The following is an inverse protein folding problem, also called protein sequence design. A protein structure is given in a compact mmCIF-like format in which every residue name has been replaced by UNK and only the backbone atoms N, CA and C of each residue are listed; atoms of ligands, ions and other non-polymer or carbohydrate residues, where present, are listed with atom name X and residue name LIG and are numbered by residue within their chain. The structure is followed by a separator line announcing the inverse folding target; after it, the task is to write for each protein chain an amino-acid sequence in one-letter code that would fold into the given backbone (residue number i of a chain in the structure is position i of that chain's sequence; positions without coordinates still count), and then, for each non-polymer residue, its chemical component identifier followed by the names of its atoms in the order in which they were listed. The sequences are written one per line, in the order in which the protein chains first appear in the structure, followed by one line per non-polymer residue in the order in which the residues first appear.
data_IF_605618967929
#
_entry.id   IF_605618967929
#
_cell.length_a   1.000
_cell.length_b   1.000
_cell.length_c   1.000
_cell.angle_alpha   90.00
_cell.angle_beta   90.00
_cell.angle_gamma   90.00
#
_symmetry.space_group_name_H-M   'P 1'
#
loop_
_entity.id
_entity.type
_entity.pdbx_description
1 polymer ?
#
# COMPACT_ATOMS: atom_id res chain seq x y z
N UNK A 1 -18.74 -10.16 -50.15
CA UNK A 1 -19.21 -8.73 -49.21
C UNK A 1 -18.89 -9.82 -47.54
N UNK A 2 -17.87 -8.90 -47.31
CA UNK A 2 -17.40 -9.32 -46.28
C UNK A 2 -17.83 -7.77 -44.75
N UNK A 3 -18.55 -8.90 -44.01
CA UNK A 3 -18.80 -7.93 -42.74
C UNK A 3 -17.94 -7.24 -41.45
N UNK A 4 -17.84 -6.24 -41.54
CA UNK A 4 -16.90 -5.68 -40.58
C UNK A 4 -17.16 -6.32 -38.94
N UNK A 5 -15.95 -6.71 -38.63
CA UNK A 5 -15.97 -6.78 -36.98
C UNK A 5 -17.02 -5.89 -35.88
N UNK A 6 -18.07 -6.42 -34.90
CA UNK A 6 -19.00 -5.23 -34.10
C UNK A 6 -17.80 -4.73 -33.32
N UNK A 7 -17.72 -3.51 -33.16
CA UNK A 7 -17.38 -2.30 -32.64
C UNK A 7 -17.54 -2.44 -30.94
N UNK A 8 -16.48 -3.20 -30.38
CA UNK A 8 -16.41 -2.76 -28.63
C UNK A 8 -17.19 -1.43 -27.98
N UNK A 9 -18.40 -1.36 -27.64
CA UNK A 9 -18.75 0.02 -27.36
C UNK A 9 -18.23 -0.32 -25.57
N UNK A 10 -17.89 0.39 -25.20
CA UNK A 10 -16.60 0.74 -24.05
C UNK A 10 -18.26 1.43 -23.48
N UNK A 11 -18.68 0.86 -22.50
CA UNK A 11 -20.11 1.48 -21.22
C UNK A 11 -19.03 2.30 -20.45
N UNK A 12 -18.73 3.50 -20.92
CA UNK A 12 -18.76 4.54 -19.58
C UNK A 12 -19.96 5.02 -18.94
N UNK A 13 -19.83 5.34 -18.00
CA UNK A 13 -21.03 5.29 -17.03
C UNK A 13 -20.68 7.03 -17.99
N UNK A 14 -22.05 7.87 -18.01
CA UNK A 14 -22.25 9.02 -18.27
C UNK A 14 -22.72 9.74 -16.84
N UNK A 15 -21.42 10.25 -15.92
CA UNK A 15 -21.95 10.66 -14.96
C UNK A 15 -21.12 11.21 -14.44
N UNK A 16 -20.70 12.20 -13.53
CA UNK A 16 -20.19 12.77 -12.89
C UNK A 16 -19.71 11.98 -11.85
N UNK A 17 -18.61 11.03 -11.08
CA UNK A 17 -18.35 10.47 -10.04
C UNK A 17 -18.66 11.24 -9.07
N UNK A 18 -19.46 10.60 -8.27
CA UNK A 18 -20.11 11.40 -6.93
C UNK A 18 -18.56 11.12 -5.83
N UNK A 19 -18.28 12.77 -5.27
CA UNK A 19 -17.04 12.58 -4.46
C UNK A 19 -17.91 12.55 -3.03
N UNK A 20 -17.14 12.50 -1.88
CA UNK A 20 -17.52 12.42 -0.77
C UNK A 20 -16.92 13.63 -0.06
N UNK A 21 -15.92 13.79 -0.27
CA UNK A 21 -15.27 15.49 -0.10
C UNK A 21 -15.60 16.21 -1.38
N UNK A 22 -14.83 17.58 -1.03
CA UNK A 22 -15.64 18.97 -2.19
C UNK A 22 -14.76 18.65 -3.15
N UNK A 23 -13.29 18.26 -3.35
CA UNK A 23 -12.32 18.50 -4.44
C UNK A 23 -12.42 17.44 -4.61
N UNK A 24 -12.73 16.28 -4.40
CA UNK A 24 -11.76 15.18 -4.53
C UNK A 24 -11.05 14.10 -3.92
N UNK A 25 -10.35 15.05 -3.04
CA UNK A 25 -8.80 14.89 -2.90
C UNK A 25 -8.69 13.96 -1.82
N UNK A 26 -9.94 14.19 -0.75
CA UNK A 26 -9.95 13.77 0.55
C UNK A 26 -10.53 11.60 0.16
N UNK A 27 -11.63 11.69 -1.64
CA UNK A 27 -11.96 10.68 -1.21
C UNK A 27 -10.79 9.61 -1.64
N UNK A 28 -9.52 10.34 -2.47
CA UNK A 28 -8.47 9.46 -3.21
C UNK A 28 -7.83 8.89 -1.63
N UNK A 29 -7.48 10.09 -0.84
CA UNK A 29 -6.56 9.91 -0.14
C UNK A 29 -7.42 8.77 1.22
N UNK A 30 -8.80 8.74 1.44
CA UNK A 30 -9.43 7.95 1.93
C UNK A 30 -9.56 6.58 1.00
N UNK A 31 -9.85 6.40 0.09
CA UNK A 31 -8.97 5.10 -1.20
C UNK A 31 -8.13 4.61 -0.74
N UNK A 32 -6.70 5.91 -0.96
CA UNK A 32 -5.51 4.74 -0.69
C UNK A 32 -5.11 4.28 0.66
N UNK A 33 -5.96 5.06 1.82
CA UNK A 33 -5.71 4.64 3.09
C UNK A 33 -6.20 3.20 3.48
N UNK A 34 -7.63 3.33 3.43
CA UNK A 34 -8.30 1.99 2.78
C UNK A 34 -7.28 0.63 2.22
N UNK A 35 -7.25 0.90 1.26
CA UNK A 35 -6.10 -0.01 0.18
C UNK A 35 -5.13 -0.33 1.20
N UNK A 36 -4.31 0.40 1.61
CA UNK A 36 -3.26 0.32 2.24
C UNK A 36 -3.01 -0.55 3.66
N UNK A 37 -4.16 -0.26 4.23
CA UNK A 37 -4.76 -1.07 5.77
C UNK A 37 -5.80 -2.49 5.18
N UNK A 38 -5.91 -2.70 4.18
CA UNK A 38 -6.52 -3.71 3.63
C UNK A 38 -4.94 -4.80 3.22
N UNK A 39 -3.92 -4.47 2.84
CA UNK A 39 -2.57 -4.92 2.21
C UNK A 39 -2.47 -5.22 3.57
N UNK A 40 -2.48 -3.82 4.46
CA UNK A 40 -1.71 -4.69 6.19
C UNK A 40 -2.40 -5.53 6.81
N UNK A 41 -3.38 -5.94 6.71
CA UNK A 41 -4.34 -6.89 7.32
C UNK A 41 -3.96 -8.27 6.87
N UNK A 42 -4.06 -8.36 5.06
CA UNK A 42 -3.67 -9.23 4.46
C UNK A 42 -2.06 -9.98 4.72
N UNK A 43 -1.22 -9.31 5.17
CA UNK A 43 0.40 -9.25 5.56
C UNK A 43 0.43 -9.98 6.93
N UNK A 44 -0.30 -8.92 8.08
CA UNK A 44 -0.67 -9.85 9.62
C UNK A 44 -1.11 -11.11 9.42
N UNK A 45 -2.31 -11.27 8.83
CA UNK A 45 -2.97 -12.48 8.48
C UNK A 45 -1.78 -13.66 7.80
N UNK A 46 -0.77 -13.57 7.07
CA UNK A 46 0.08 -13.97 6.57
C UNK A 46 1.09 -14.48 7.79
N UNK A 47 1.08 -13.31 8.46
CA UNK A 47 2.48 -13.50 9.42
C UNK A 47 1.71 -14.36 10.70
N UNK A 48 0.45 -14.14 11.27
CA UNK A 48 -0.36 -15.33 12.04
C UNK A 48 0.05 -16.78 11.46
N UNK A 49 -0.58 -17.01 10.32
CA UNK A 49 -0.29 -18.16 10.02
C UNK A 49 1.00 -19.04 9.58
N UNK A 50 2.45 -17.99 9.62
CA UNK A 50 3.64 -18.28 9.64
C UNK A 50 3.47 -18.80 11.25
N UNK A 51 3.37 -18.06 11.52
CA UNK A 51 3.73 -18.30 13.50
C UNK A 51 2.84 -20.02 13.47
N UNK A 52 1.14 -19.64 13.51
CA UNK A 52 0.92 -21.08 13.44
C UNK A 52 1.42 -22.42 12.48
N UNK A 53 1.65 -22.14 11.75
CA UNK A 53 2.64 -23.26 11.09
C UNK A 53 4.04 -23.99 11.15
N UNK A 54 5.02 -22.89 11.92
CA UNK A 54 5.77 -23.18 12.31
C UNK A 54 5.44 -23.53 13.96
N UNK A 55 4.67 -23.14 14.84
CA UNK A 55 4.08 -24.03 16.10
C UNK A 55 3.60 -25.35 15.77
N UNK A 56 2.88 -25.80 14.91
CA UNK A 56 2.62 -27.22 14.28
C UNK A 56 4.05 -28.18 13.74
N UNK A 57 5.23 -27.22 13.49
CA UNK A 57 6.36 -27.95 13.09
C UNK A 57 7.18 -28.13 14.82
N UNK A 58 6.66 -27.57 15.86
CA UNK A 58 7.88 -27.63 17.14
C UNK A 58 8.26 -26.12 17.32
N UNK A 59 7.87 -25.64 16.27
CA UNK A 59 9.02 -23.88 16.39
C UNK A 59 8.54 -23.16 17.09
N UNK A 60 8.55 -22.44 18.44
CA UNK A 60 7.92 -21.78 19.34
C UNK A 60 8.30 -20.09 18.47
N UNK A 61 7.64 -19.71 17.46
CA UNK A 61 7.94 -18.24 16.71
C UNK A 61 7.41 -16.85 17.63
N UNK A 62 5.96 -17.23 18.27
CA UNK A 62 5.41 -16.43 18.76
C UNK A 62 5.71 -15.82 20.18
N UNK A 63 6.29 -16.21 21.03
CA UNK A 63 7.15 -15.87 21.91
C UNK A 63 8.57 -15.18 22.15
N UNK A 64 9.14 -16.05 20.88
CA UNK A 64 10.78 -15.68 20.16
C UNK A 64 10.82 -14.04 19.81
N UNK A 65 9.77 -13.88 19.15
CA UNK A 65 9.32 -12.34 18.58
C UNK A 65 8.97 -11.76 19.28
N UNK A 66 8.13 -11.67 20.41
CA UNK A 66 7.45 -10.60 20.88
C UNK A 66 8.97 -10.14 22.14
N UNK A 67 9.61 -11.07 22.63
CA UNK A 67 10.25 -10.71 23.07
C UNK A 67 12.21 -10.88 22.70
N UNK A 68 11.81 -10.63 21.05
CA UNK A 68 13.03 -10.50 20.48
C UNK A 68 13.95 -9.08 20.26
N UNK A 69 15.20 -9.28 21.16
CA UNK A 69 16.10 -8.07 21.27
C UNK A 69 16.66 -7.70 19.68
N UNK A 70 16.67 -7.18 19.17
CA UNK A 70 17.32 -6.60 17.85
C UNK A 70 18.81 -5.91 18.38
N UNK A 71 20.16 -6.98 17.76
CA UNK A 71 21.49 -5.82 17.75
C UNK A 71 21.16 -4.70 16.95
N UNK A 72 22.16 -4.02 17.53
CA UNK A 72 22.59 -2.49 16.44
C UNK A 72 23.02 -2.96 15.15
N UNK A 73 23.45 -4.13 14.41
CA UNK A 73 23.18 -4.36 13.03
C UNK A 73 22.07 -4.43 12.50
N UNK A 74 21.12 -5.01 12.90
CA UNK A 74 19.84 -5.43 12.48
C UNK A 74 18.87 -3.71 12.64
N UNK A 75 19.30 -2.94 13.98
CA UNK A 75 18.34 -1.96 14.32
C UNK A 75 18.47 -0.85 12.64
N UNK A 76 20.38 -1.10 12.62
CA UNK A 76 20.38 0.04 11.67
C UNK A 76 19.91 -0.37 10.24
N UNK A 77 19.86 -2.28 9.73
CA UNK A 77 19.37 -2.47 8.45
C UNK A 77 17.66 -1.89 8.51
N UNK A 78 17.28 -2.54 9.62
CA UNK A 78 15.77 -1.72 9.69
C UNK A 78 15.31 -0.30 9.21
N UNK A 79 16.79 0.96 9.61
CA UNK A 79 16.30 2.03 9.81
C UNK A 79 16.75 2.51 8.26
N UNK A 80 17.75 1.73 7.49
CA UNK A 80 17.56 2.01 6.02
C UNK A 80 16.39 1.35 5.07
N UNK A 81 16.03 0.23 5.92
CA UNK A 81 14.84 -0.14 4.93
C UNK A 81 13.41 0.78 5.03
N UNK A 82 13.58 1.18 6.30
CA UNK A 82 12.63 2.32 6.63
C UNK A 82 12.40 3.45 6.32
N UNK A 83 13.87 4.18 5.98
CA UNK A 83 14.09 5.20 5.04
C UNK A 83 13.95 5.19 3.35
N UNK A 84 14.47 3.95 2.93
CA UNK A 84 14.28 3.40 1.93
C UNK A 84 12.78 3.53 1.30
N UNK A 85 11.78 2.61 2.16
CA UNK A 85 10.46 2.73 1.65
C UNK A 85 9.65 4.38 1.76
N UNK A 86 9.97 5.08 2.81
CA UNK A 86 9.68 6.78 3.03
C UNK A 86 10.25 7.40 2.05
N UNK A 87 11.21 7.13 1.20
CA UNK A 87 11.71 7.84 0.22
C UNK A 87 10.78 7.52 -0.97
N UNK A 88 10.71 5.98 -1.23
CA UNK A 88 9.46 5.72 -2.38
C UNK A 88 8.32 6.25 -2.02
N UNK A 89 7.71 6.46 -1.25
CA UNK A 89 6.61 6.85 -0.51
C UNK A 89 6.33 8.63 -0.88
N UNK A 90 6.84 9.05 -0.09
CA UNK A 90 6.97 10.59 -0.57
C UNK A 90 7.36 11.11 -1.44
N UNK A 91 8.05 10.54 -2.56
CA UNK A 91 8.43 10.57 -3.69
C UNK A 91 7.97 11.87 -4.72
N UNK A 92 6.41 10.69 -4.76
CA UNK A 92 5.51 11.74 -5.77
C UNK A 92 5.16 13.12 -4.67
N UNK A 93 4.70 12.90 -3.82
CA UNK A 93 4.77 14.22 -2.46
C UNK A 93 5.84 15.41 -2.85
N UNK A 94 7.17 14.92 -2.81
CA UNK A 94 7.78 15.59 -3.11
C UNK A 94 7.53 16.37 -3.98
N UNK A 95 7.73 15.30 -5.81
CA UNK A 95 7.86 16.18 -6.88
C UNK A 95 6.36 16.70 -6.95
N UNK A 96 5.42 16.72 -6.41
CA UNK A 96 4.20 17.64 -6.35
C UNK A 96 4.37 18.99 -5.86
N UNK A 97 4.80 18.66 -4.85
CA UNK A 97 5.71 19.68 -4.09
C UNK A 97 6.03 21.03 -4.84
N UNK A 98 7.29 20.58 -5.31
CA UNK A 98 8.09 21.66 -6.39
C UNK A 98 7.22 22.29 -7.80
N UNK A 99 6.57 21.45 -8.07
CA UNK A 99 5.72 21.17 -9.18
C UNK A 99 4.63 22.92 -8.42
N UNK A 100 4.46 22.83 -7.52
CA UNK A 100 3.61 23.33 -7.25
C UNK A 100 4.05 25.28 -7.01
N UNK A 101 5.41 25.06 -6.68
CA UNK A 101 6.18 26.35 -6.49
C UNK A 101 7.03 27.00 -7.30
N UNK A 102 7.16 26.06 -8.59
CA UNK A 102 7.38 26.43 -9.63
C UNK A 102 6.41 26.57 -10.41
N UNK A 103 5.22 26.58 -10.43
CA UNK A 103 3.87 27.28 -11.18
C UNK A 103 3.42 28.24 -10.55
N UNK A 104 3.96 29.17 -9.26
CA UNK A 104 3.38 29.71 -8.83
C UNK A 104 4.38 31.50 -8.97
#
# INVERSE_FOLDING_TARGET
MSKAPPKKLTRVAKGKRPYLFDDGTGDMFLSMITALTTEMMVMRDRLDTVERVASAKGVILKDEIENFAFDDAALAERAEARKALADRVYYLLLQQAERNKSGG
#
